data_IF_462097845984
#
_entry.id   IF_462097845984
#
_cell.length_a   1.000
_cell.length_b   1.000
_cell.length_c   1.000
_cell.angle_alpha   90.00
_cell.angle_beta   90.00
_cell.angle_gamma   90.00
#
_symmetry.space_group_name_H-M   'P 1'
#
loop_
_entity.id
_entity.type
_entity.pdbx_description
1 polymer ?
#
# COMPACT_ATOMS: atom_id res chain seq x y z
N UNK A 1 -16.89 -47.99 26.03
CA UNK A 1 -16.20 -49.15 25.57
C UNK A 1 -15.79 -48.69 24.09
N UNK A 2 -14.82 -49.09 23.97
CA UNK A 2 -14.02 -48.93 22.23
C UNK A 2 -13.81 -47.58 21.94
N UNK A 3 -13.05 -47.04 22.00
CA UNK A 3 -11.93 -45.97 21.23
C UNK A 3 -11.62 -46.70 19.90
N UNK A 4 -11.37 -46.06 19.18
CA UNK A 4 -11.41 -46.44 17.76
C UNK A 4 -10.36 -45.51 17.44
N UNK A 5 -9.00 -45.67 16.82
CA UNK A 5 -8.07 -44.98 16.69
C UNK A 5 -8.38 -44.77 15.47
N UNK A 6 -8.07 -43.62 14.32
CA UNK A 6 -7.57 -43.15 13.44
C UNK A 6 -6.27 -43.12 12.85
N UNK A 7 -5.50 -44.05 12.62
CA UNK A 7 -4.23 -43.98 12.00
C UNK A 7 -4.27 -45.18 11.04
N UNK A 8 -4.14 -44.48 9.92
CA UNK A 8 -4.16 -45.32 8.11
C UNK A 8 -4.96 -44.30 7.10
N UNK A 9 -4.35 -43.59 6.67
CA UNK A 9 -4.35 -42.89 5.11
C UNK A 9 -3.57 -41.85 5.05
N UNK A 10 -2.16 -41.94 4.63
CA UNK A 10 -1.30 -41.11 3.77
C UNK A 10 -0.29 -41.71 3.42
N UNK A 11 0.15 -43.11 3.18
CA UNK A 11 1.33 -43.45 2.25
C UNK A 11 2.54 -42.46 1.37
N UNK A 12 3.79 -41.95 2.17
CA UNK A 12 4.56 -41.66 1.11
C UNK A 12 5.11 -39.95 0.87
N UNK A 13 5.73 -39.42 2.47
CA UNK A 13 6.69 -38.25 1.80
C UNK A 13 8.12 -38.62 2.57
N UNK A 14 8.78 -39.17 1.96
CA UNK A 14 10.02 -39.15 2.61
C UNK A 14 10.85 -38.36 2.63
N UNK A 15 10.85 -37.84 4.10
CA UNK A 15 11.46 -36.28 4.36
C UNK A 15 13.30 -36.73 4.13
N UNK A 16 14.13 -36.65 3.31
CA UNK A 16 15.28 -36.84 3.42
C UNK A 16 15.97 -35.69 4.11
N UNK A 17 16.30 -35.87 5.25
CA UNK A 17 17.37 -35.17 5.67
C UNK A 17 18.81 -34.58 5.42
N UNK A 18 19.07 -33.59 4.63
CA UNK A 18 20.65 -33.71 3.98
C UNK A 18 20.49 -32.75 2.81
N UNK A 19 20.38 -31.18 3.20
CA UNK A 19 21.53 -30.16 2.68
C UNK A 19 21.24 -28.90 2.80
N UNK A 20 21.53 -28.71 4.35
CA UNK A 20 21.68 -27.56 4.94
C UNK A 20 23.18 -26.30 3.99
N UNK A 21 22.58 -26.04 2.84
CA UNK A 21 23.59 -25.16 2.02
C UNK A 21 23.58 -23.82 3.21
N UNK A 22 24.71 -23.43 3.65
CA UNK A 22 25.15 -22.64 4.34
C UNK A 22 25.22 -21.27 2.81
N UNK A 23 24.16 -20.64 2.69
CA UNK A 23 24.32 -19.62 1.63
C UNK A 23 25.47 -18.82 2.07
N UNK A 24 26.45 -18.99 0.92
CA UNK A 24 27.63 -18.03 1.40
C UNK A 24 27.58 -16.77 1.24
N UNK A 25 27.99 -15.86 1.70
CA UNK A 25 28.18 -14.14 2.03
C UNK A 25 28.49 -13.50 0.48
N UNK A 26 28.94 -14.17 -0.23
CA UNK A 26 28.74 -14.02 -1.68
C UNK A 26 27.62 -13.71 -2.94
N UNK A 27 26.68 -14.28 -2.34
CA UNK A 27 25.84 -14.20 -3.60
C UNK A 27 25.04 -12.80 -3.64
N UNK A 28 24.85 -11.93 -2.92
CA UNK A 28 24.84 -10.50 -2.54
C UNK A 28 25.35 -9.42 -3.62
N UNK A 29 26.52 -10.07 -4.37
CA UNK A 29 27.62 -8.79 -5.26
C UNK A 29 27.03 -8.92 -6.80
N UNK A 30 26.02 -9.86 -6.87
CA UNK A 30 25.26 -10.35 -8.47
C UNK A 30 24.29 -9.73 -9.08
N UNK A 31 23.68 -8.03 -8.36
CA UNK A 31 22.81 -7.44 -8.61
C UNK A 31 22.93 -6.20 -9.36
N UNK A 32 23.36 -6.67 -10.63
CA UNK A 32 23.86 -5.10 -11.74
C UNK A 32 22.31 -4.43 -11.74
N UNK A 33 22.20 -3.67 -10.79
CA UNK A 33 21.28 -3.09 -10.72
C UNK A 33 22.12 -1.27 -11.35
N UNK A 34 21.62 -1.02 -12.74
CA UNK A 34 22.42 -0.15 -13.24
C UNK A 34 22.50 1.17 -11.71
N UNK A 35 23.88 1.50 -11.60
CA UNK A 35 24.08 2.47 -10.40
C UNK A 35 23.85 3.81 -10.49
N UNK A 36 22.95 3.66 -12.25
CA UNK A 36 22.44 5.44 -12.22
C UNK A 36 21.11 6.06 -12.14
N UNK A 37 20.27 4.64 -11.60
CA UNK A 37 18.85 5.37 -11.38
C UNK A 37 19.00 6.15 -10.08
N UNK A 38 18.44 7.33 -9.85
CA UNK A 38 18.16 7.63 -8.96
C UNK A 38 17.12 7.68 -7.43
N UNK A 39 17.33 7.74 -6.67
CA UNK A 39 16.55 7.42 -5.49
C UNK A 39 14.88 8.67 -5.35
N UNK A 40 14.34 8.93 -5.94
CA UNK A 40 13.44 10.24 -5.04
C UNK A 40 12.30 10.08 -3.24
N UNK A 41 12.97 10.72 -2.52
CA UNK A 41 12.26 10.48 -1.64
C UNK A 41 10.90 11.60 -1.51
N UNK A 42 9.69 11.08 -1.27
CA UNK A 42 9.12 11.96 -0.94
C UNK A 42 7.69 11.78 -0.08
N UNK A 43 7.26 12.82 0.85
CA UNK A 43 6.45 12.57 1.79
C UNK A 43 5.75 14.43 2.61
N UNK A 44 4.50 14.46 3.46
CA UNK A 44 3.98 15.02 4.13
C UNK A 44 4.91 15.18 5.85
N UNK A 45 5.50 13.74 5.88
CA UNK A 45 6.52 14.03 7.00
C UNK A 45 7.93 14.24 6.71
N UNK A 46 7.86 15.27 7.17
CA UNK A 46 9.21 16.00 6.77
C UNK A 46 10.45 15.44 7.88
N UNK A 47 10.52 14.84 9.26
CA UNK A 47 10.76 14.19 9.92
C UNK A 47 11.33 12.79 9.49
N UNK A 48 10.57 12.01 8.65
CA UNK A 48 10.69 11.01 8.15
C UNK A 48 11.28 10.89 6.57
N UNK A 49 11.19 11.90 5.97
CA UNK A 49 11.89 12.06 4.98
C UNK A 49 13.20 12.71 4.86
N UNK A 50 13.82 13.52 5.72
CA UNK A 50 14.84 13.75 6.14
C UNK A 50 15.79 12.79 7.13
N UNK A 51 15.24 12.35 7.56
CA UNK A 51 15.49 11.00 8.16
C UNK A 51 16.15 9.54 7.15
N UNK A 52 15.39 9.75 6.27
CA UNK A 52 15.58 8.69 5.46
C UNK A 52 16.54 8.88 3.94
N UNK A 53 16.61 9.94 4.20
CA UNK A 53 17.49 10.84 3.19
C UNK A 53 18.98 10.87 3.63
N UNK A 54 18.86 10.78 4.79
CA UNK A 54 20.15 11.02 5.94
C UNK A 54 20.96 9.30 5.94
N UNK A 55 20.18 8.77 5.91
CA UNK A 55 20.01 6.98 6.25
C UNK A 55 21.14 6.33 4.75
N UNK A 56 20.35 7.11 3.42
CA UNK A 56 20.38 6.65 2.38
C UNK A 56 21.67 7.06 2.26
N UNK A 57 22.03 8.07 2.57
CA UNK A 57 23.54 8.45 1.92
C UNK A 57 24.52 7.75 2.46
N UNK A 58 23.99 7.46 3.76
CA UNK A 58 25.15 6.47 4.63
C UNK A 58 24.86 4.84 4.03
N UNK A 59 23.79 4.65 3.61
CA UNK A 59 23.53 3.48 3.31
C UNK A 59 24.11 2.71 1.47
N UNK A 60 24.36 3.70 0.75
CA UNK A 60 23.90 3.93 -0.61
C UNK A 60 24.52 5.34 -0.88
N UNK A 61 26.12 5.47 -0.98
CA UNK A 61 26.81 6.45 -1.12
C UNK A 61 27.44 6.89 -2.54
N UNK A 62 27.39 6.06 -3.05
CA UNK A 62 26.82 6.15 -4.76
C UNK A 62 25.61 6.86 -5.40
N UNK A 63 24.57 6.66 -4.68
CA UNK A 63 23.23 7.13 -5.41
C UNK A 63 22.71 8.61 -5.21
N UNK A 64 22.34 8.82 -6.43
CA UNK A 64 22.05 10.00 -6.12
C UNK A 64 20.09 10.28 -5.39
N UNK A 65 20.39 10.53 -4.01
CA UNK A 65 18.42 10.70 -3.58
C UNK A 65 18.23 11.91 -3.35
N UNK A 66 17.26 12.20 -4.09
CA UNK A 66 16.55 13.26 -3.94
C UNK A 66 15.35 13.31 -2.97
N UNK A 67 14.90 14.70 -2.52
CA UNK A 67 13.71 14.87 -1.51
C UNK A 67 12.90 15.85 -1.97
N UNK A 68 11.40 15.68 -1.93
CA UNK A 68 10.51 16.16 -2.38
C UNK A 68 9.27 16.53 -0.88
N UNK A 69 8.50 17.58 -0.48
CA UNK A 69 7.20 18.07 -0.06
C UNK A 69 6.16 18.30 -0.47
N UNK A 70 6.35 18.19 -1.72
CA UNK A 70 5.23 19.25 -2.25
C UNK A 70 5.20 18.18 -3.64
N UNK A 71 3.86 17.72 -4.06
CA UNK A 71 3.62 16.82 -5.21
C UNK A 71 4.35 17.84 -6.70
N UNK A 72 4.22 19.08 -6.56
CA UNK A 72 4.73 20.36 -7.69
C UNK A 72 6.48 19.88 -7.58
N UNK A 73 6.88 19.06 -6.76
CA UNK A 73 8.43 18.92 -6.54
C UNK A 73 8.80 17.78 -6.91
N UNK A 74 7.96 16.83 -6.42
CA UNK A 74 7.82 15.37 -7.18
C UNK A 74 7.99 15.29 -8.08
N UNK A 75 7.08 16.02 -8.74
CA UNK A 75 7.00 15.83 -10.58
C UNK A 75 7.77 16.46 -11.18
N UNK A 76 8.41 17.52 -11.03
CA UNK A 76 9.82 17.93 -11.36
C UNK A 76 10.64 17.05 -11.13
N UNK A 77 11.10 16.59 -10.21
CA UNK A 77 12.09 15.09 -10.42
C UNK A 77 11.72 14.13 -10.87
N UNK A 78 10.44 13.33 -10.98
CA UNK A 78 10.20 12.15 -11.45
C UNK A 78 10.15 12.64 -13.34
N UNK A 79 9.82 13.95 -13.99
CA UNK A 79 10.19 14.48 -15.70
C UNK A 79 11.44 14.58 -15.58
N UNK A 80 12.67 15.01 -14.64
CA UNK A 80 14.02 15.05 -14.42
C UNK A 80 14.48 13.62 -14.75
N UNK A 81 14.16 12.42 -14.00
CA UNK A 81 14.19 11.53 -13.45
C UNK A 81 13.42 10.40 -13.94
N UNK A 82 12.64 10.07 -14.88
CA UNK A 82 11.80 8.90 -15.46
C UNK A 82 12.21 7.71 -15.13
N UNK A 83 13.48 7.53 -14.89
CA UNK A 83 13.90 5.90 -14.43
C UNK A 83 14.33 5.92 -12.81
N UNK A 84 13.68 6.97 -11.81
CA UNK A 84 13.94 7.24 -10.49
C UNK A 84 12.82 6.18 -9.92
N UNK A 85 13.77 5.62 -8.49
CA UNK A 85 12.92 4.89 -7.87
C UNK A 85 11.91 5.46 -6.87
N UNK A 86 10.97 5.50 -6.54
CA UNK A 86 10.11 6.47 -5.75
C UNK A 86 10.01 5.65 -4.44
N UNK A 87 10.01 6.29 -3.63
CA UNK A 87 9.63 5.92 -1.76
C UNK A 87 8.83 7.17 -1.46
N UNK A 88 7.73 6.56 -1.53
CA UNK A 88 6.77 7.40 -0.74
C UNK A 88 6.83 7.48 1.00
N UNK A 89 6.52 8.44 1.67
CA UNK A 89 6.56 9.00 3.02
C UNK A 89 5.00 9.20 3.83
N UNK A 90 4.30 8.49 3.21
CA UNK A 90 2.89 9.26 3.88
C UNK A 90 1.78 8.15 4.07
N UNK A 91 0.73 8.68 3.47
CA UNK A 91 -0.63 7.49 4.57
C UNK A 91 -1.24 7.58 2.87
N UNK A 92 -1.14 6.21 2.18
CA UNK A 92 -1.94 5.94 1.04
C UNK A 92 -3.48 6.73 0.97
N UNK A 93 -4.23 6.54 2.11
CA UNK A 93 -5.57 6.80 1.99
C UNK A 93 -5.83 8.24 2.19
N UNK A 94 -4.93 8.92 2.79
CA UNK A 94 -5.15 10.39 2.59
C UNK A 94 -4.71 11.17 1.26
N UNK A 95 -4.25 10.02 0.15
CA UNK A 95 -3.41 10.74 -0.92
C UNK A 95 -4.36 9.99 -2.07
N UNK A 96 -5.02 9.57 -2.00
CA UNK A 96 -5.48 9.51 -3.44
C UNK A 96 -5.20 10.23 -4.83
N UNK A 97 -5.48 11.31 -4.57
CA UNK A 97 -5.23 12.26 -5.79
C UNK A 97 -4.04 12.21 -6.01
N UNK A 98 -2.92 11.91 -4.87
CA UNK A 98 -1.61 12.27 -5.76
C UNK A 98 -1.85 10.38 -6.57
N UNK A 99 -1.94 9.52 -5.74
CA UNK A 99 -1.75 8.12 -6.32
C UNK A 99 -2.09 8.32 -7.88
N UNK A 100 -3.34 8.82 -8.18
CA UNK A 100 -4.08 9.28 -9.22
C UNK A 100 -2.96 10.14 -10.06
N UNK A 101 -2.45 11.12 -10.07
CA UNK A 101 -1.49 12.18 -10.64
C UNK A 101 -0.78 10.96 -11.40
N UNK A 102 0.10 10.40 -10.37
CA UNK A 102 1.46 9.44 -10.41
C UNK A 102 1.01 8.50 -11.59
N UNK A 103 -0.19 8.08 -11.72
CA UNK A 103 -0.78 6.33 -12.70
C UNK A 103 0.05 6.26 -13.62
N UNK A 104 0.52 6.88 -14.30
CA UNK A 104 1.28 7.07 -15.66
C UNK A 104 2.49 6.37 -14.98
N UNK A 105 2.95 7.05 -13.88
CA UNK A 105 4.73 6.67 -13.75
C UNK A 105 4.31 5.40 -12.96
N UNK A 106 3.59 5.04 -12.29
CA UNK A 106 3.32 3.89 -11.26
C UNK A 106 2.51 2.44 -12.14
N UNK A 107 2.53 2.80 -13.47
CA UNK A 107 2.01 1.78 -14.23
C UNK A 107 3.20 0.92 -14.90
N UNK A 108 4.60 1.76 -14.92
CA UNK A 108 5.79 0.54 -15.23
C UNK A 108 7.06 0.99 -13.81
N UNK A 109 6.69 1.69 -13.04
CA UNK A 109 7.64 1.43 -11.67
C UNK A 109 7.11 1.47 -10.57
N UNK A 110 7.31 0.42 -9.47
CA UNK A 110 6.81 0.50 -8.27
C UNK A 110 7.57 1.00 -7.19
N UNK A 111 6.43 1.59 -6.91
CA UNK A 111 6.85 2.87 -5.43
C UNK A 111 7.13 1.59 -3.97
N UNK A 112 7.80 2.51 -3.44
CA UNK A 112 8.01 1.92 -1.87
C UNK A 112 7.20 2.66 -1.14
N UNK A 113 6.27 2.39 -0.13
CA UNK A 113 5.35 2.87 0.48
C UNK A 113 5.64 2.60 1.90
N UNK A 114 6.32 4.45 2.77
CA UNK A 114 6.70 3.83 4.04
C UNK A 114 5.97 4.91 4.90
N UNK A 115 4.63 3.84 6.01
CA UNK A 115 3.70 4.37 6.99
C UNK A 115 3.55 3.76 8.09
N UNK A 116 3.50 4.79 9.24
CA UNK A 116 2.96 4.31 10.52
C UNK A 116 2.20 3.14 10.83
N UNK A 117 1.17 3.19 9.72
CA UNK A 117 0.07 2.27 9.83
C UNK A 117 -0.66 2.22 8.81
N UNK A 118 -0.79 0.54 8.83
CA UNK A 118 -1.42 -0.02 7.32
C UNK A 118 -3.00 -0.49 7.30
N UNK A 119 -3.88 0.45 6.77
CA UNK A 119 -5.35 0.06 7.11
C UNK A 119 -5.69 -0.89 5.61
N UNK A 120 -7.13 -0.92 5.59
CA UNK A 120 -7.37 -1.74 5.07
C UNK A 120 -7.66 -0.89 3.32
N UNK A 121 -8.00 0.38 3.46
CA UNK A 121 -8.00 1.28 2.38
C UNK A 121 -6.63 1.51 2.06
N UNK A 122 -5.47 1.95 2.89
CA UNK A 122 -3.63 1.81 2.24
C UNK A 122 -3.57 0.72 1.26
N UNK A 123 -3.96 -0.43 1.87
CA UNK A 123 -3.65 -1.76 1.37
C UNK A 123 -4.42 -1.77 -0.13
N UNK A 124 -5.29 -1.53 -0.51
CA UNK A 124 -6.59 -1.09 -1.46
C UNK A 124 -5.49 -0.22 -2.43
N UNK A 125 -5.31 0.96 -1.89
CA UNK A 125 -4.56 2.15 -2.85
C UNK A 125 -3.29 1.18 -3.17
N UNK A 126 -2.44 0.92 -2.42
CA UNK A 126 -1.18 0.40 -2.72
C UNK A 126 -1.29 -0.89 -3.68
N UNK A 127 -2.39 -1.68 -3.73
CA UNK A 127 -2.37 -2.69 -4.45
C UNK A 127 -2.87 -2.08 -6.51
N UNK A 128 -3.66 -0.88 -6.15
CA UNK A 128 -4.23 -0.43 -7.07
C UNK A 128 -3.18 0.08 -8.02
N UNK A 129 -2.42 0.91 -7.18
CA UNK A 129 -0.95 1.78 -7.69
C UNK A 129 0.03 0.90 -7.76
N UNK A 130 -0.13 -0.53 -7.90
CA UNK A 130 1.47 -1.22 -7.79
C UNK A 130 2.42 -0.71 -6.83
N UNK A 131 1.96 -0.33 -5.61
CA UNK A 131 3.33 0.11 -4.28
C UNK A 131 3.28 -1.24 -3.60
N UNK A 132 4.28 -0.79 -2.86
CA UNK A 132 4.68 -2.16 -1.88
C UNK A 132 4.66 -1.36 -0.43
N UNK A 133 4.31 -2.04 0.64
CA UNK A 133 4.17 -1.69 1.80
C UNK A 133 5.84 -1.66 2.45
N UNK A 134 6.51 -0.49 3.16
CA UNK A 134 7.29 -0.42 3.83
C UNK A 134 6.97 -0.44 5.37
N UNK A 135 6.84 -0.96 5.66
CA UNK A 135 6.44 -0.49 7.67
C UNK A 135 7.61 -0.16 8.34
N UNK A 136 7.25 1.27 9.28
CA UNK A 136 7.94 1.60 9.97
C UNK A 136 7.77 0.62 11.51
N UNK A 137 8.95 -0.22 11.91
CA UNK A 137 8.84 -0.99 13.31
C UNK A 137 8.73 0.36 14.18
N UNK A 138 8.05 0.51 15.65
CA UNK A 138 8.15 0.78 16.79
C UNK A 138 9.58 0.39 17.23
N UNK A 139 10.62 1.40 17.45
CA UNK A 139 12.04 1.25 18.04
C UNK A 139 13.00 2.23 17.82
N UNK A 140 14.14 1.55 18.50
CA UNK A 140 15.54 2.43 18.50
C UNK A 140 16.19 2.57 17.51
N UNK A 141 17.03 3.68 17.61
CA UNK A 141 18.27 4.05 16.75
C UNK A 141 18.73 3.38 15.51
N UNK A 142 19.37 2.04 16.35
CA UNK A 142 19.93 1.03 15.65
C UNK A 142 18.76 0.09 14.93
N UNK A 143 17.43 0.29 14.95
CA UNK A 143 16.17 0.19 14.44
C UNK A 143 15.83 0.60 13.23
N UNK A 144 15.82 1.71 13.05
CA UNK A 144 15.87 2.94 12.30
C UNK A 144 16.85 2.61 11.16
N UNK A 145 18.13 2.36 11.71
CA UNK A 145 19.22 2.41 10.48
C UNK A 145 18.79 0.92 9.18
N UNK A 146 18.60 0.20 10.51
CA UNK A 146 18.40 -1.42 9.61
C UNK A 146 16.97 -1.47 9.17
N UNK A 147 15.89 -0.59 9.43
CA UNK A 147 14.84 -0.36 8.83
C UNK A 147 15.15 0.48 7.51
N UNK A 148 15.99 2.02 7.77
CA UNK A 148 16.18 2.42 6.23
C UNK A 148 16.54 1.32 5.53
N UNK A 149 17.95 0.96 5.93
CA UNK A 149 18.23 -0.26 4.69
C UNK A 149 17.48 -1.30 4.43
N UNK A 150 16.90 -2.13 4.79
CA UNK A 150 15.37 -2.75 4.67
C UNK A 150 14.41 -1.79 3.35
N UNK A 151 14.44 -0.60 3.53
CA UNK A 151 13.24 0.05 2.54
C UNK A 151 14.25 0.60 1.12
N UNK A 152 14.69 1.01 1.50
CA UNK A 152 16.13 1.10 0.61
C UNK A 152 16.30 -0.09 -0.72
N UNK A 153 16.57 -1.14 0.24
CA UNK A 153 16.42 -2.84 -0.25
C UNK A 153 15.53 -3.20 -0.61
N UNK A 154 14.08 -2.45 -0.55
CA UNK A 154 12.90 -3.12 -0.95
C UNK A 154 12.25 -2.46 -1.71
N UNK A 155 12.77 -1.26 -2.29
CA UNK A 155 12.83 -0.40 -3.45
C UNK A 155 13.26 -0.85 -4.67
N UNK A 156 15.00 -1.18 -4.48
CA UNK A 156 15.67 -2.18 -5.59
C UNK A 156 14.83 -3.10 -5.74
N UNK A 157 14.57 -3.96 -4.63
CA UNK A 157 13.75 -5.64 -5.40
C UNK A 157 12.86 -5.17 -6.07
N UNK A 158 11.61 -4.29 -5.87
CA UNK A 158 10.66 -3.98 -6.39
C UNK A 158 10.50 -3.97 -7.64
N UNK A 159 11.57 -4.49 -8.84
CA UNK A 159 11.29 -4.31 -9.98
C UNK A 159 10.41 -4.50 -11.00
N UNK A 160 10.39 -4.03 -11.99
CA UNK A 160 8.91 -3.79 -13.28
C UNK A 160 8.31 -5.02 -13.03
N UNK A 161 6.99 -5.12 -12.66
CA UNK A 161 6.44 -5.98 -12.50
C UNK A 161 5.38 -6.33 -14.14
N UNK A 162 5.50 -7.42 -13.90
CA UNK A 162 4.14 -7.90 -15.58
C UNK A 162 2.82 -8.08 -15.07
N UNK A 163 2.53 -7.34 -14.05
CA UNK A 163 0.90 -7.41 -13.37
C UNK A 163 0.55 -6.32 -13.97
N UNK A 164 -0.67 -6.90 -14.95
CA UNK A 164 -1.35 -5.72 -15.28
C UNK A 164 -2.01 -4.88 -14.26
N UNK A 165 -1.82 -3.68 -14.93
CA UNK A 165 -2.59 -2.75 -14.28
C UNK A 165 -3.52 -2.89 -14.20
N UNK A 166 -4.84 -2.42 -12.87
CA UNK A 166 -5.93 -2.57 -12.94
C UNK A 166 -6.37 -1.90 -13.42
N UNK A 167 -7.60 -2.10 -14.20
CA UNK A 167 -8.60 -1.14 -15.21
C UNK A 167 -9.21 -0.20 -15.30
N UNK A 168 -8.77 0.05 -13.77
CA UNK A 168 -9.70 1.58 -13.36
C UNK A 168 -8.31 2.65 -13.45
N UNK A 169 -7.80 2.43 -13.84
CA UNK A 169 -6.57 3.96 -13.77
C UNK A 169 -6.88 4.67 -15.63
N UNK A 170 -7.83 3.80 -16.43
CA UNK A 170 -8.09 4.36 -17.69
C UNK A 170 -9.10 5.36 -17.20
N UNK A 171 -10.08 5.73 -16.78
CA UNK A 171 -11.14 6.27 -15.87
C UNK A 171 -10.34 7.66 -16.18
N UNK A 172 -11.25 9.11 -16.86
CA UNK A 172 -10.59 10.39 -16.95
C UNK A 172 -12.04 10.86 -15.51
N UNK A 173 -11.83 11.25 -14.79
CA UNK A 173 -12.06 11.33 -13.38
C UNK A 173 -12.31 13.10 -13.05
N UNK A 174 -13.82 13.80 -13.10
CA UNK A 174 -13.81 15.26 -13.08
C UNK A 174 -13.60 15.96 -12.54
N UNK A 175 -14.06 15.31 -11.15
CA UNK A 175 -13.63 15.80 -9.84
C UNK A 175 -13.46 15.15 -8.51
N UNK A 176 -13.00 15.63 -7.71
CA UNK A 176 -12.90 15.14 -6.19
C UNK A 176 -13.82 13.69 -6.12
N UNK A 177 -14.64 14.22 -6.35
CA UNK A 177 -16.08 13.08 -5.34
C UNK A 177 -16.12 12.01 -6.36
N UNK A 178 -15.76 12.38 -7.64
CA UNK A 178 -15.72 11.18 -9.28
C UNK A 178 -14.74 10.13 -8.63
N UNK A 179 -13.59 10.30 -8.56
CA UNK A 179 -12.54 9.61 -8.11
C UNK A 179 -12.60 9.16 -6.67
N UNK A 180 -13.17 9.79 -5.60
CA UNK A 180 -13.48 9.24 -4.94
C UNK A 180 -14.34 8.02 -4.48
N UNK A 181 -15.60 8.43 -5.01
CA UNK A 181 -16.61 7.58 -5.62
C UNK A 181 -16.44 6.31 -6.28
N UNK A 182 -15.74 6.01 -7.21
CA UNK A 182 -14.82 5.13 -7.96
C UNK A 182 -14.50 3.98 -6.90
N UNK A 183 -13.64 4.98 -6.34
CA UNK A 183 -12.56 4.26 -5.26
C UNK A 183 -13.07 3.56 -3.78
N UNK A 184 -14.38 4.33 -3.81
CA UNK A 184 -15.29 3.72 -2.66
C UNK A 184 -16.31 2.25 -3.58
N UNK A 185 -16.37 2.33 -4.42
CA UNK A 185 -17.11 1.02 -5.17
C UNK A 185 -15.90 0.32 -5.44
N UNK A 186 -14.33 0.65 -5.74
CA UNK A 186 -13.46 -0.73 -6.21
C UNK A 186 -13.30 -1.16 -4.13
N UNK A 187 -13.40 -0.58 -3.69
CA UNK A 187 -12.86 -1.05 -1.98
C UNK A 187 -14.31 -2.15 -1.63
N UNK A 188 -15.38 -1.77 -2.01
CA UNK A 188 -16.75 -2.75 -1.65
C UNK A 188 -16.39 -4.05 -2.34
N UNK A 189 -15.47 -3.73 -3.88
CA UNK A 189 -15.55 -5.02 -4.35
C UNK A 189 -14.34 -5.64 -3.70
N UNK A 190 -13.68 -5.58 -3.59
CA UNK A 190 -12.43 -5.88 -3.15
C UNK A 190 -12.80 -5.80 -1.09
N UNK A 191 -14.06 -6.13 -1.13
CA UNK A 191 -14.20 -6.58 0.67
C UNK A 191 -14.95 -8.08 0.32
N UNK A 192 -15.64 -7.20 -1.07
CA UNK A 192 -16.96 -8.60 -1.38
C UNK A 192 -15.50 -9.73 -1.81
N UNK A 193 -14.57 -10.06 -2.33
CA UNK A 193 -13.27 -10.97 -2.71
C UNK A 193 -12.35 -11.32 -1.91
N UNK A 194 -12.41 -10.56 -0.27
CA UNK A 194 -11.88 -10.86 0.98
C UNK A 194 -12.81 -11.80 1.61
N UNK A 195 -14.33 -11.97 1.02
CA UNK A 195 -15.02 -13.20 1.87
C UNK A 195 -16.08 -12.42 2.65
N UNK A 196 -16.20 -11.03 3.04
CA UNK A 196 -17.01 -9.93 3.57
C UNK A 196 -18.33 -9.75 3.03
N UNK A 197 -18.97 -10.70 3.50
CA UNK A 197 -20.85 -10.99 3.29
C UNK A 197 -21.26 -9.51 3.18
N UNK A 198 -22.62 -10.21 2.04
CA UNK A 198 -23.31 -8.62 2.09
C UNK A 198 -23.97 -8.24 3.25
N UNK A 199 -24.04 -9.54 4.25
CA UNK A 199 -24.87 -9.41 5.51
C UNK A 199 -23.91 -8.14 6.72
N UNK A 200 -22.51 -8.72 6.59
CA UNK A 200 -21.44 -8.45 7.06
C UNK A 200 -21.13 -6.77 6.60
N UNK A 201 -21.28 -6.65 5.24
CA UNK A 201 -21.13 -4.87 4.78
C UNK A 201 -22.58 -4.01 5.45
N UNK A 202 -23.31 -4.62 5.60
CA UNK A 202 -24.29 -3.78 6.01
C UNK A 202 -24.11 -3.18 7.48
N UNK A 203 -23.47 -4.02 7.77
CA UNK A 203 -23.08 -3.97 9.50
C UNK A 203 -22.11 -3.19 9.33
N UNK A 204 -20.95 -3.31 8.75
CA UNK A 204 -19.71 -2.48 8.34
C UNK A 204 -20.59 -0.60 8.31
N UNK A 205 -21.30 -0.69 7.17
CA UNK A 205 -22.23 0.44 6.98
C UNK A 205 -22.93 1.48 8.07
N UNK A 206 -23.60 0.58 8.95
CA UNK A 206 -24.52 1.16 9.73
C UNK A 206 -22.95 1.59 11.03
N UNK A 207 -22.21 0.52 11.47
CA UNK A 207 -20.92 1.82 11.61
C UNK A 207 -20.54 2.69 11.46
N UNK A 208 -20.48 2.29 10.03
CA UNK A 208 -19.27 4.25 9.77
C UNK A 208 -20.03 4.98 9.33
N UNK A 209 -21.77 5.03 9.70
CA UNK A 209 -22.82 5.84 9.84
C UNK A 209 -22.56 6.21 11.73
N UNK A 210 -22.17 5.74 12.60
CA UNK A 210 -21.36 5.95 14.12
C UNK A 210 -22.96 5.21 14.79
N UNK A 211 -23.33 4.36 14.10
CA UNK A 211 -24.55 3.37 14.79
C UNK A 211 -23.77 2.59 16.09
N UNK A 212 -24.44 2.70 17.08
CA UNK A 212 -23.85 1.43 18.27
C UNK A 212 -24.83 0.32 17.74
N UNK A 213 -23.22 -0.91 18.39
CA UNK A 213 -23.89 -2.12 18.20
C UNK A 213 -25.30 -2.68 18.60
N UNK A 214 -25.77 -2.48 19.53
CA UNK A 214 -27.03 -2.26 20.30
C UNK A 214 -28.52 -2.21 19.10
N UNK A 215 -28.15 -0.53 18.53
CA UNK A 215 -28.92 -0.34 17.83
C UNK A 215 -28.99 -0.89 16.12
N UNK A 216 -27.80 -1.37 15.51
CA UNK A 216 -27.58 -2.44 14.69
C UNK A 216 -27.90 -3.86 14.90
N UNK A 217 -28.06 -4.12 15.90
CA UNK A 217 -28.39 -5.61 16.53
C UNK A 217 -30.32 -5.79 16.34
N UNK A 218 -30.99 -4.38 17.16
CA UNK A 218 -32.27 -4.21 16.98
C UNK A 218 -32.95 -3.83 15.18
N UNK A 219 -32.45 -3.42 14.67
CA UNK A 219 -32.80 -2.63 13.34
C UNK A 219 -32.59 -4.13 12.75
N UNK A 220 -31.48 -4.93 13.19
CA UNK A 220 -31.10 -6.26 11.75
C UNK A 220 -31.73 -7.28 12.28
N UNK A 221 -32.71 -7.38 13.39
CA UNK A 221 -33.25 -8.37 14.30
C UNK A 221 -32.56 -9.50 15.37
N UNK A 222 -31.31 -9.29 15.21
CA UNK A 222 -30.76 -10.53 15.70
C UNK A 222 -29.72 -10.14 17.26
N UNK A 223 -29.21 -10.52 17.84
CA UNK A 223 -28.33 -10.19 19.07
C UNK A 223 -27.36 -9.43 18.97
N UNK A 224 -27.06 -8.73 20.02
CA UNK A 224 -26.00 -8.30 19.77
C UNK A 224 -24.37 -8.70 19.86
N UNK A 225 -24.25 -9.70 20.36
CA UNK A 225 -22.99 -10.55 20.71
C UNK A 225 -23.46 -11.65 19.03
N UNK A 226 -23.83 -11.21 18.10
CA UNK A 226 -23.88 -11.80 16.60
C UNK A 226 -23.64 -10.63 16.18
N UNK A 227 -23.55 -9.48 16.15
CA UNK A 227 -23.12 -8.80 15.47
C UNK A 227 -21.54 -8.24 16.06
N UNK A 228 -21.31 -8.13 17.45
CA UNK A 228 -19.89 -8.41 17.82
C UNK A 228 -18.97 -9.24 17.35
N UNK A 229 -19.30 -10.33 17.24
CA UNK A 229 -18.86 -11.76 16.17
C UNK A 229 -18.86 -11.76 14.74
N UNK A 230 -19.68 -10.93 14.03
CA UNK A 230 -19.57 -10.17 12.85
C UNK A 230 -18.65 -9.17 12.59
N UNK A 231 -18.76 -8.37 13.60
CA UNK A 231 -17.87 -7.34 13.72
C UNK A 231 -15.85 -7.88 13.76
N UNK A 232 -15.89 -8.61 15.04
CA UNK A 232 -14.85 -9.35 15.11
C UNK A 232 -13.98 -10.23 13.48
N UNK A 233 -15.25 -10.76 12.91
CA UNK A 233 -14.70 -11.89 11.78
C UNK A 233 -14.25 -10.93 11.00
N UNK A 234 -14.67 -10.06 10.66
CA UNK A 234 -14.39 -8.70 9.45
C UNK A 234 -13.44 -7.75 9.34
N UNK A 235 -12.97 -7.71 10.92
CA UNK A 235 -11.42 -6.76 11.35
C UNK A 235 -10.41 -8.21 11.19
N UNK A 236 -10.64 -9.33 11.03
CA UNK A 236 -9.79 -10.14 10.98
C UNK A 236 -10.03 -10.34 9.28
N UNK A 237 -10.86 -10.34 8.87
CA UNK A 237 -10.49 -10.72 7.19
C UNK A 237 -9.94 -10.21 6.70
N UNK A 238 -9.72 -8.48 7.25
CA UNK A 238 -9.65 -7.53 6.66
C UNK A 238 -8.31 -7.08 7.37
N UNK A 239 -8.04 -7.76 8.34
CA UNK A 239 -6.60 -7.70 9.16
C UNK A 239 -6.52 -6.26 9.24
N UNK A 240 -7.64 -5.93 9.80
CA UNK A 240 -7.73 -4.41 10.28
C UNK A 240 -7.89 -4.31 11.80
N UNK A 241 -7.09 -3.44 12.81
CA UNK A 241 -7.44 -2.80 14.20
C UNK A 241 -8.86 -2.81 14.70
N UNK A 242 -9.23 -3.22 16.02
CA UNK A 242 -10.49 -3.05 16.08
C UNK A 242 -10.84 -1.90 16.64
N UNK A 243 -10.20 -0.88 16.64
CA UNK A 243 -10.16 0.85 16.95
C UNK A 243 -11.20 1.40 16.27
N UNK A 244 -12.16 2.21 16.83
CA UNK A 244 -13.22 3.25 16.17
C UNK A 244 -12.16 3.71 15.27
N UNK A 245 -11.30 4.77 15.25
CA UNK A 245 -10.48 5.15 14.57
C UNK A 245 -10.18 4.38 13.44
N UNK A 246 -9.68 3.06 13.11
CA UNK A 246 -9.37 2.52 11.84
C UNK A 246 -11.16 2.03 11.52
N UNK A 247 -12.15 1.87 11.88
CA UNK A 247 -13.21 2.37 11.15
C UNK A 247 -13.47 3.25 10.21
N UNK A 248 -13.22 4.24 10.97
CA UNK A 248 -13.73 5.44 10.17
C UNK A 248 -12.61 5.70 9.19
N UNK A 249 -11.29 5.58 9.09
CA UNK A 249 -10.59 5.89 8.30
C UNK A 249 -9.84 5.01 7.37
N UNK A 250 -10.33 3.36 7.86
CA UNK A 250 -9.76 2.62 7.32
C UNK A 250 -10.62 1.38 6.46
N UNK A 251 -11.83 1.89 6.70
CA UNK A 251 -13.01 1.24 5.90
C UNK A 251 -13.57 2.22 4.36
N UNK A 252 -13.37 3.76 4.60
CA UNK A 252 -13.85 4.36 3.26
C UNK A 252 -12.70 5.23 2.89
N UNK A 253 -13.12 5.62 1.77
CA UNK A 253 -12.16 7.08 1.88
C UNK A 253 -13.46 8.55 1.44
N UNK A 254 -12.34 9.14 2.12
CA UNK A 254 -12.91 10.53 2.18
C UNK A 254 -12.44 11.96 1.32
N UNK A 255 -13.02 12.53 0.70
CA UNK A 255 -12.73 13.48 -0.70
C UNK A 255 -11.70 14.60 0.74
N UNK A 256 -12.65 14.96 1.63
CA UNK A 256 -12.50 15.81 2.71
C UNK A 256 -10.63 15.75 3.55
N UNK A 257 -10.30 14.19 3.51
CA UNK A 257 -9.36 14.20 4.32
C UNK A 257 -8.47 13.79 3.17
N UNK A 258 -8.49 14.21 2.14
CA UNK A 258 -7.32 14.06 0.98
C UNK A 258 -6.53 15.08 1.40
N UNK A 259 -5.12 15.09 1.37
CA UNK A 259 -4.27 16.34 1.63
C UNK A 259 -3.82 16.85 0.08
N UNK A 260 -3.81 16.01 -0.67
CA UNK A 260 -3.50 17.13 -2.29
C UNK A 260 -4.84 17.29 -2.78
N UNK A 261 -4.71 18.23 -3.37
CA UNK A 261 -5.96 19.20 -4.01
C UNK A 261 -6.32 17.99 -5.23
N UNK A 262 -7.32 17.86 -6.09
CA UNK A 262 -7.94 17.13 -6.83
C UNK A 262 -7.22 17.90 -8.34
N UNK A 263 -7.56 19.27 -8.27
CA UNK A 263 -7.49 20.25 -9.23
C UNK A 263 -5.98 19.97 -9.67
N UNK A 264 -5.08 19.72 -8.30
CA UNK A 264 -3.70 20.02 -8.81
C UNK A 264 -2.88 18.65 -9.23
N UNK A 265 -3.49 17.76 -8.88
CA UNK A 265 -3.02 15.71 -9.33
C UNK A 265 -4.01 16.25 -10.86
N UNK A 266 -4.69 16.35 -11.47
CA UNK A 266 -5.76 15.94 -12.35
C UNK A 266 -4.54 17.15 -13.29
N UNK A 267 -3.80 18.29 -13.21
CA UNK A 267 -2.99 19.29 -14.00
C UNK A 267 -2.05 17.85 -13.98
N UNK A 268 -1.33 17.43 -13.03
CA UNK A 268 -0.23 16.45 -13.28
C UNK A 268 -0.52 15.09 -13.69
N UNK A 269 -1.75 14.30 -13.38
CA UNK A 269 -1.88 13.52 -14.26
C UNK A 269 -1.88 13.59 -15.87
N UNK A 270 -2.42 14.34 -16.41
CA UNK A 270 -2.52 15.16 -17.69
C UNK A 270 -0.43 15.55 -18.39
N UNK A 271 0.31 16.10 -17.26
CA UNK A 271 1.80 16.24 -17.59
C UNK A 271 2.15 14.82 -17.90
N UNK A 272 2.33 13.79 -16.54
CA UNK A 272 2.77 12.83 -16.22
C UNK A 272 2.16 11.64 -17.97
N UNK A 273 1.19 11.87 -18.16
CA UNK A 273 0.92 10.71 -19.15
C UNK A 273 1.37 11.35 -20.23
N UNK A 274 1.58 12.51 -20.50
CA UNK A 274 1.78 13.34 -21.94
C UNK A 274 3.38 12.80 -22.02
N UNK A 275 4.15 12.68 -21.28
CA UNK A 275 5.86 12.18 -20.96
C UNK A 275 6.32 11.17 -21.11
N UNK A 276 5.00 10.50 -20.25
CA UNK A 276 5.48 8.97 -20.33
C UNK A 276 5.20 8.28 -21.95
N UNK A 277 4.11 8.78 -22.29
CA UNK A 277 3.87 8.36 -23.92
C UNK A 277 4.89 8.87 -24.46
N UNK A 278 5.42 10.15 -24.98
CA UNK A 278 6.00 10.39 -25.54
C UNK A 278 7.65 9.45 -25.58
N UNK A 279 8.24 9.46 -24.62
CA UNK A 279 9.44 8.99 -24.80
C UNK A 279 9.68 7.25 -25.03
N UNK A 280 8.19 6.60 -25.01
CA UNK A 280 8.44 5.44 -25.26
C UNK A 280 7.68 4.70 -26.69
N UNK A 281 7.94 5.81 -27.71
CA UNK A 281 7.17 5.65 -29.30
C UNK A 281 8.36 5.60 -29.99
N UNK A 282 9.76 5.90 -29.20
CA UNK A 282 11.17 5.90 -30.22
C UNK A 282 11.31 4.08 -30.03
#
# INVERSE_FOLDING_TARGET
>A
MRKTSLKNILPGLRVNPGNTRQQDPQTVKNMSVAPDSPVIIHGDNWPLVEGLHHSGKEILPEYRIYTSHTPSELLTLIYEHPDARLILCLQPREHIFLFYALSGFLRYTKATVVCDSVYFTDRVVMKMWNSIPAGIPPGDREELFATGKRIFMSSFMAGCSSDQPSPLFSGIFHDENDLTDAMNLYLQEYMARAGVSVFQRKILEALLEGKRTSCIAESMGVSQNKIENHKSMIFRRLEMPTSSHAILYGMRFHSSLQRTRFKESNRLCTIVNKFVLSDRVV
#
